data_IF_594177724441
#
_entry.id   IF_594177724441
#
_cell.length_a   1.000
_cell.length_b   1.000
_cell.length_c   1.000
_cell.angle_alpha   90.00
_cell.angle_beta   90.00
_cell.angle_gamma   90.00
#
_symmetry.space_group_name_H-M   'P 1'
#
loop_
_entity.id
_entity.type
_entity.pdbx_description
1 polymer ?
#
# COMPACT_ATOMS: atom_id res chain seq x y z
N UNK A 1 -22.67 -31.69 -3.89
CA UNK A 1 -22.62 -32.32 -4.50
C UNK A 1 -21.66 -32.94 -5.26
N UNK A 2 -21.01 -34.13 -5.55
CA UNK A 2 -19.55 -34.41 -5.77
C UNK A 2 -19.21 -33.76 -7.00
N UNK A 3 -20.64 -33.51 -8.23
CA UNK A 3 -20.53 -32.90 -9.61
C UNK A 3 -20.75 -31.53 -9.61
N UNK A 4 -20.53 -30.78 -8.08
CA UNK A 4 -20.79 -28.94 -7.99
C UNK A 4 -18.86 -28.92 -8.16
N UNK A 5 -18.07 -29.72 -7.30
CA UNK A 5 -16.87 -29.57 -7.53
C UNK A 5 -15.98 -29.71 -8.55
N UNK A 6 -16.61 -30.72 -9.78
CA UNK A 6 -15.74 -30.92 -10.56
C UNK A 6 -15.95 -29.39 -11.75
N UNK A 7 -16.56 -28.62 -11.70
CA UNK A 7 -16.28 -27.65 -12.50
C UNK A 7 -16.44 -26.59 -11.86
N UNK A 8 -16.09 -26.46 -10.88
CA UNK A 8 -16.03 -25.04 -9.88
C UNK A 8 -14.61 -24.66 -10.26
N UNK A 9 -14.92 -23.07 -10.60
CA UNK A 9 -13.87 -21.71 -11.40
C UNK A 9 -14.23 -20.87 -10.74
N UNK A 10 -13.01 -20.26 -10.33
CA UNK A 10 -12.29 -19.23 -9.57
C UNK A 10 -12.11 -18.01 -10.59
N UNK A 11 -12.88 -16.91 -10.25
CA UNK A 11 -11.70 -15.65 -10.93
C UNK A 11 -11.73 -14.32 -9.83
N UNK A 12 -11.28 -13.57 -9.73
CA UNK A 12 -10.62 -12.58 -8.84
C UNK A 12 -10.75 -11.39 -9.40
N UNK A 13 -11.60 -10.07 -8.66
CA UNK A 13 -11.76 -8.83 -9.41
C UNK A 13 -10.81 -7.97 -8.57
N UNK A 14 -10.19 -6.86 -8.68
CA UNK A 14 -9.76 -5.91 -8.40
C UNK A 14 -10.77 -4.46 -8.44
N UNK A 15 -11.40 -4.16 -7.22
CA UNK A 15 -12.64 -2.71 -7.56
C UNK A 15 -13.85 -2.92 -8.76
N UNK A 16 -14.16 -4.13 -8.97
CA UNK A 16 -14.91 -5.01 -9.62
C UNK A 16 -14.17 -5.18 -10.94
N UNK A 17 -12.75 -5.22 -11.25
CA UNK A 17 -12.92 -5.47 -12.49
C UNK A 17 -11.62 -6.49 -12.83
N UNK A 18 -11.83 -7.49 -13.48
CA UNK A 18 -11.30 -8.98 -13.33
C UNK A 18 -9.95 -9.21 -13.91
N UNK A 19 -9.41 -9.69 -12.70
CA UNK A 19 -7.51 -9.53 -12.56
C UNK A 19 -7.09 -11.06 -13.75
N UNK A 20 -5.94 -10.59 -14.43
CA UNK A 20 -5.75 -11.91 -15.03
C UNK A 20 -4.15 -11.93 -14.43
N UNK A 21 -3.80 -13.45 -14.40
CA UNK A 21 -2.37 -13.60 -14.08
C UNK A 21 -1.17 -12.59 -15.14
N UNK A 22 -0.25 -12.05 -14.14
CA UNK A 22 1.17 -11.78 -14.25
C UNK A 22 2.26 -11.89 -13.54
N UNK A 23 2.97 -11.46 -14.02
CA UNK A 23 4.66 -11.52 -13.01
C UNK A 23 4.02 -11.11 -11.50
N UNK A 24 3.27 -10.34 -11.41
CA UNK A 24 2.70 -9.32 -10.08
C UNK A 24 1.33 -10.14 -9.23
N UNK A 25 0.77 -10.95 -10.14
CA UNK A 25 -0.51 -11.13 -10.05
C UNK A 25 -0.36 -12.74 -10.42
N UNK A 26 -0.49 -13.57 -9.19
CA UNK A 26 -0.62 -15.23 -9.13
C UNK A 26 -2.04 -15.56 -8.78
N UNK A 27 -2.58 -16.15 -9.56
CA UNK A 27 -4.32 -16.92 -9.46
C UNK A 27 -3.79 -18.14 -9.22
N UNK A 28 -4.29 -18.86 -8.51
CA UNK A 28 -3.78 -20.37 -8.26
C UNK A 28 -5.42 -20.92 -7.70
N UNK A 29 -6.20 -21.26 -8.64
CA UNK A 29 -7.57 -21.53 -7.64
C UNK A 29 -8.34 -20.66 -7.10
N UNK A 30 -8.80 -21.25 -5.87
CA UNK A 30 -9.16 -19.45 -5.08
C UNK A 30 -8.01 -19.01 -4.13
N UNK A 31 -7.21 -18.72 -4.81
CA UNK A 31 -5.73 -17.94 -3.67
C UNK A 31 -4.79 -17.20 -4.93
N UNK A 32 -5.37 -15.98 -4.36
CA UNK A 32 -4.98 -14.51 -4.85
C UNK A 32 -3.56 -14.16 -4.76
N UNK A 33 -2.06 -13.91 -4.88
CA UNK A 33 -1.15 -13.83 -4.37
C UNK A 33 -0.75 -12.40 -5.39
N UNK A 34 -0.53 -11.01 -5.02
CA UNK A 34 0.43 -9.66 -5.31
C UNK A 34 1.61 -10.16 -4.82
N UNK A 35 2.40 -9.93 -5.65
CA UNK A 35 4.22 -9.56 -5.08
C UNK A 35 4.50 -7.87 -5.13
N UNK A 36 5.39 -7.82 -4.35
CA UNK A 36 6.06 -6.37 -4.37
C UNK A 36 5.25 -5.12 -4.10
N UNK A 37 4.31 -5.73 -3.03
CA UNK A 37 3.05 -4.42 -2.91
C UNK A 37 3.59 -3.25 -2.74
N UNK A 38 2.77 -2.56 -3.65
CA UNK A 38 2.23 -0.68 -3.12
C UNK A 38 1.52 -0.14 -3.08
N UNK A 39 0.94 1.17 -2.49
CA UNK A 39 0.22 1.86 -2.54
C UNK A 39 -0.88 1.52 -3.31
N UNK A 40 -0.96 1.48 -4.84
CA UNK A 40 -1.27 1.07 -5.79
C UNK A 40 -2.09 0.23 -5.98
N UNK A 41 -1.89 -1.04 -4.84
CA UNK A 41 -2.54 -2.01 -4.49
C UNK A 41 -3.22 -2.00 -3.63
N UNK A 42 -3.82 -0.98 -2.63
CA UNK A 42 -4.97 -0.66 -2.04
C UNK A 42 -6.27 -0.63 -2.70
N UNK A 43 -6.84 -1.73 -2.72
CA UNK A 43 -8.38 -2.06 -3.50
C UNK A 43 -9.08 -2.78 -2.71
N UNK A 44 -10.43 -3.06 -3.08
CA UNK A 44 -11.13 -4.12 -2.95
C UNK A 44 -11.01 -5.45 -3.41
N UNK A 45 -10.95 -6.63 -2.90
CA UNK A 45 -10.72 -7.70 -4.12
C UNK A 45 -11.61 -8.40 -3.17
N UNK A 46 -12.57 -9.38 -4.95
CA UNK A 46 -13.43 -10.61 -4.91
C UNK A 46 -13.42 -11.18 -5.41
N UNK A 47 -13.53 -12.36 -4.60
CA UNK A 47 -13.13 -13.75 -5.16
C UNK A 47 -14.23 -14.03 -5.24
N UNK A 48 -14.93 -14.58 -6.85
CA UNK A 48 -16.07 -15.34 -7.57
C UNK A 48 -15.66 -17.07 -7.49
N UNK A 49 -16.74 -17.35 -6.85
CA UNK A 49 -16.25 -19.16 -7.08
C UNK A 49 -17.37 -19.34 -7.62
N UNK A 50 -17.40 -20.03 -9.21
CA UNK A 50 -18.45 -20.48 -9.95
C UNK A 50 -19.20 -21.33 -10.37
N UNK A 51 -19.62 -22.09 -10.18
CA UNK A 51 -19.86 -22.97 -11.34
C UNK A 51 -21.08 -23.14 -12.75
N UNK A 52 -21.96 -24.24 -13.09
CA UNK A 52 -22.85 -23.53 -14.04
C UNK A 52 -23.81 -23.66 -14.03
N UNK A 53 -24.26 -23.90 -12.64
CA UNK A 53 -25.59 -23.47 -11.68
C UNK A 53 -25.67 -21.78 -11.21
N UNK A 54 -24.62 -21.34 -10.79
CA UNK A 54 -24.76 -20.57 -9.82
C UNK A 54 -22.95 -19.98 -9.26
N UNK A 55 -22.83 -18.89 -8.55
CA UNK A 55 -22.17 -18.32 -8.10
C UNK A 55 -21.90 -17.68 -6.41
N UNK A 56 -20.72 -17.67 -6.16
CA UNK A 56 -20.71 -17.15 -4.88
C UNK A 56 -19.77 -16.33 -4.51
N UNK A 57 -19.41 -15.24 -3.87
CA UNK A 57 -18.67 -14.14 -3.48
C UNK A 57 -17.87 -14.12 -2.50
N UNK A 58 -16.61 -13.42 -2.05
CA UNK A 58 -16.18 -13.41 -0.94
C UNK A 58 -15.53 -11.85 -1.02
N UNK A 59 -15.40 -11.01 -0.44
CA UNK A 59 -14.99 -9.78 -0.57
C UNK A 59 -13.86 -9.40 0.49
N UNK A 60 -12.68 -9.00 0.27
CA UNK A 60 -11.80 -8.53 1.23
C UNK A 60 -10.98 -7.46 0.48
N UNK A 61 -11.23 -5.92 1.45
CA UNK A 61 -10.42 -4.77 1.04
C UNK A 61 -8.81 -5.00 2.02
N UNK A 62 -7.84 -4.62 0.93
CA UNK A 62 -6.38 -4.52 1.09
C UNK A 62 -6.29 -3.10 1.65
N UNK A 63 -5.82 -2.90 2.28
CA UNK A 63 -4.73 -1.47 2.44
C UNK A 63 -3.33 -2.09 2.58
N UNK A 64 -2.76 -1.21 1.69
CA UNK A 64 -0.85 -1.60 1.37
C UNK A 64 -0.60 -0.34 2.36
N UNK A 65 -0.17 -0.06 3.26
CA UNK A 65 0.55 1.02 4.27
C UNK A 65 1.94 0.54 4.09
N UNK A 66 2.71 1.98 3.63
CA UNK A 66 4.23 2.37 3.55
C UNK A 66 4.41 3.49 4.61
N UNK A 67 5.97 3.55 4.53
CA UNK A 67 6.51 4.57 5.79
C UNK A 67 6.32 5.69 4.95
N UNK A 68 5.85 6.58 5.85
CA UNK A 68 5.71 8.18 5.66
C UNK A 68 6.20 8.84 4.32
N UNK A 69 6.32 9.29 3.75
CA UNK A 69 7.38 10.42 2.95
C UNK A 69 7.96 11.09 3.77
N UNK A 70 9.50 11.32 3.29
CA UNK A 70 9.94 12.47 4.09
C UNK A 70 9.28 13.86 4.02
N UNK A 71 9.12 14.53 4.88
CA UNK A 71 8.74 15.89 5.52
C UNK A 71 9.70 17.09 3.80
N UNK A 72 9.13 17.45 3.20
CA UNK A 72 9.83 18.63 2.59
C UNK A 72 10.06 20.36 2.77
N UNK A 73 10.89 21.01 2.32
CA UNK A 73 10.73 22.62 2.51
C UNK A 73 12.17 22.14 3.96
N UNK A 74 12.92 21.60 3.79
CA UNK A 74 13.51 21.75 5.49
C UNK A 74 13.99 23.37 5.65
N UNK A 75 13.60 24.13 6.74
CA UNK A 75 14.66 25.49 6.54
C UNK A 75 14.62 25.96 7.79
N UNK A 76 15.71 26.79 8.57
CA UNK A 76 16.22 27.22 9.40
C UNK A 76 15.22 28.23 9.84
N UNK A 77 14.08 28.29 10.89
CA UNK A 77 13.74 29.32 11.02
C UNK A 77 14.31 30.35 12.06
N UNK A 78 15.01 30.25 12.74
CA UNK A 78 15.69 30.95 13.87
C UNK A 78 17.16 30.01 14.21
N UNK A 79 17.92 30.88 14.46
CA UNK A 79 18.84 30.40 15.17
C UNK A 79 19.83 31.04 16.37
N UNK A 80 19.89 30.81 17.55
CA UNK A 80 19.91 31.50 18.59
C UNK A 80 20.99 31.12 19.68
N UNK A 81 22.08 31.28 19.40
CA UNK A 81 22.88 31.10 20.73
C UNK A 81 23.47 29.47 20.00
N UNK A 82 23.16 28.80 21.27
CA UNK A 82 23.43 26.74 20.62
C UNK A 82 22.36 26.27 20.28
N UNK A 83 21.15 27.23 20.22
CA UNK A 83 19.68 26.83 19.64
C UNK A 83 19.22 26.73 17.72
N UNK A 84 18.56 26.01 17.58
CA UNK A 84 18.22 26.67 16.28
C UNK A 84 16.89 25.42 16.15
N UNK A 85 15.87 26.45 15.35
CA UNK A 85 14.41 25.87 15.08
C UNK A 85 14.36 25.84 13.48
N UNK A 86 13.87 24.56 13.46
CA UNK A 86 13.90 24.03 12.21
C UNK A 86 12.38 23.61 11.82
N UNK A 87 12.02 24.03 10.47
CA UNK A 87 10.68 23.76 10.10
C UNK A 87 10.88 23.32 8.98
N UNK A 88 9.14 22.22 8.48
CA UNK A 88 9.39 21.50 7.42
C UNK A 88 7.94 21.73 7.05
N UNK A 89 7.13 21.06 5.53
CA UNK A 89 5.93 20.82 5.26
C UNK A 89 5.68 19.58 5.76
N UNK A 90 4.70 18.96 5.92
CA UNK A 90 4.39 17.19 6.16
C UNK A 90 2.83 17.30 5.64
N UNK A 91 2.50 16.87 4.60
CA UNK A 91 0.86 16.91 4.63
C UNK A 91 0.77 15.57 4.76
N UNK A 92 -0.99 15.60 4.46
CA UNK A 92 -1.69 13.82 5.00
C UNK A 92 -1.59 12.98 4.05
N UNK A 93 -1.28 13.58 2.45
CA UNK A 93 -1.23 12.42 1.43
C UNK A 93 0.35 11.89 2.10
N UNK A 94 1.36 11.92 2.07
CA UNK A 94 2.37 11.93 2.96
C UNK A 94 2.47 10.59 3.68
N UNK A 95 1.42 10.46 4.43
CA UNK A 95 1.21 9.44 5.39
C UNK A 95 1.46 7.89 4.89
N UNK A 96 1.35 7.61 3.75
CA UNK A 96 1.15 6.30 2.44
C UNK A 96 0.04 5.44 3.17
N UNK A 97 -0.76 5.73 3.75
CA UNK A 97 -2.07 4.85 4.87
C UNK A 97 -1.96 4.26 6.22
N UNK A 98 -0.33 5.27 6.82
CA UNK A 98 -0.40 4.43 7.58
C UNK A 98 -0.36 6.18 8.88
N UNK A 99 -0.34 6.08 9.95
CA UNK A 99 -0.29 6.80 11.13
C UNK A 99 1.57 7.58 11.51
N UNK A 100 1.29 8.43 11.19
CA UNK A 100 3.08 9.34 11.38
C UNK A 100 3.30 9.56 12.91
N UNK A 101 3.71 8.93 13.33
CA UNK A 101 4.09 8.89 14.68
C UNK A 101 5.62 9.89 15.40
N UNK A 102 6.51 9.75 14.56
CA UNK A 102 7.76 10.72 15.09
C UNK A 102 8.49 11.28 13.46
N UNK A 103 9.01 12.30 13.81
CA UNK A 103 9.89 12.62 13.16
C UNK A 103 11.49 12.94 13.74
N UNK A 104 12.19 11.84 12.32
CA UNK A 104 13.80 12.29 12.99
C UNK A 104 14.16 13.36 12.38
N UNK A 105 15.15 13.90 13.19
CA UNK A 105 15.99 15.05 12.99
C UNK A 105 17.24 15.50 12.94
N UNK A 106 17.99 14.96 11.79
CA UNK A 106 19.57 14.52 11.91
C UNK A 106 20.31 16.05 11.41
N UNK A 107 21.33 15.99 12.26
CA UNK A 107 21.72 17.78 12.13
C UNK A 107 23.54 17.18 12.21
N UNK A 108 24.30 18.09 11.60
CA UNK A 108 25.98 18.10 11.90
C UNK A 108 26.46 19.79 12.06
N UNK A 109 27.37 19.65 12.83
CA UNK A 109 28.05 20.91 12.90
C UNK A 109 29.63 20.74 12.48
N UNK A 110 30.04 19.90 11.93
CA UNK A 110 31.17 20.06 10.97
C UNK A 110 30.61 20.31 9.47
N UNK A 111 31.59 21.89 9.59
CA UNK A 111 31.76 22.40 8.54
C UNK A 111 33.26 21.96 7.30
N UNK A 112 32.49 21.50 6.19
CA UNK A 112 33.78 20.93 5.21
C UNK A 112 33.54 21.84 3.73
N UNK A 113 34.90 22.80 4.06
CA UNK A 113 35.05 23.81 2.58
C UNK A 113 35.36 22.81 1.86
N UNK A 114 34.81 23.37 0.69
CA UNK A 114 35.49 22.87 -0.58
C UNK A 114 36.99 23.65 -1.17
#
# INVERSE_FOLDING_TARGET
DEMELENLRFRWLKNGEELTSSDKIIIEGGLLTIKDTNSKDTASYTCVAENDLDNDTATATLQVKAVPDPPYNVSVEDCIAKQASVKWIFEDKMRNFDTMIKFIVEYTTEYKPG
#
